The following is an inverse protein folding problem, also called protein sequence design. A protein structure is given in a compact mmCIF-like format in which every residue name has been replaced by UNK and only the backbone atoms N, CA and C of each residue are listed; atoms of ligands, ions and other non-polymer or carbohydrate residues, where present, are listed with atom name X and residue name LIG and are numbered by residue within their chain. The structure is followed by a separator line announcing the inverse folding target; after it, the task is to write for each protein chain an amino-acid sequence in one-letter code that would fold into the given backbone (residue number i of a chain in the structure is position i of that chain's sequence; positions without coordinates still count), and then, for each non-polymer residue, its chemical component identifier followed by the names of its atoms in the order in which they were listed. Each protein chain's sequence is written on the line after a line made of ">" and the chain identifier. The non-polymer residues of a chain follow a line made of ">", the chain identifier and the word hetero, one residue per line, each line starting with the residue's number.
data_IF_282258501644
#
_entry.id   IF_282258501644
#
_cell.length_a   1.000
_cell.length_b   1.000
_cell.length_c   1.000
_cell.angle_alpha   90.00
_cell.angle_beta   90.00
_cell.angle_gamma   90.00
#
_symmetry.space_group_name_H-M   'P 1'
#
loop_
_entity.id
_entity.type
_entity.pdbx_description
1 polymer ?
#
# COMPACT_ATOMS: atom_id res chain seq x y z
N UNK A 1 18.18 -14.22 7.43
CA UNK A 1 16.95 -13.86 7.16
C UNK A 1 16.05 -14.21 7.17
N UNK A 2 15.01 -13.87 7.59
CA UNK A 2 13.40 -14.13 7.45
C UNK A 2 12.67 -14.96 5.98
N UNK A 3 12.41 -16.13 5.90
CA UNK A 3 11.66 -15.97 4.74
C UNK A 3 10.37 -15.28 4.53
N UNK A 4 10.54 -14.52 3.61
CA UNK A 4 9.16 -13.61 3.44
C UNK A 4 8.48 -14.72 3.11
N UNK A 5 7.48 -15.28 3.42
CA UNK A 5 6.43 -16.27 3.33
C UNK A 5 5.24 -15.69 2.44
N UNK A 6 5.32 -16.12 1.30
CA UNK A 6 4.75 -16.28 0.22
C UNK A 6 3.15 -16.35 -0.18
N UNK A 7 2.11 -16.04 -0.55
CA UNK A 7 0.96 -16.66 0.03
C UNK A 7 0.59 -17.16 -1.46
N UNK A 8 -1.00 -17.81 -2.29
CA UNK A 8 -1.12 -18.04 -3.49
C UNK A 8 -2.29 -17.43 -3.12
N UNK A 9 -2.69 -16.87 -4.07
CA UNK A 9 -4.28 -16.03 -4.17
C UNK A 9 -4.47 -16.62 -6.09
N UNK A 10 -5.47 -17.16 -6.04
CA UNK A 10 -5.91 -17.74 -7.49
C UNK A 10 -4.47 -18.41 -8.24
N UNK A 11 -3.61 -18.93 -7.66
CA UNK A 11 -2.39 -19.48 -8.04
C UNK A 11 -1.24 -18.45 -8.26
N UNK A 12 -1.61 -17.43 -8.04
CA UNK A 12 -0.63 -15.90 -7.90
C UNK A 12 0.25 -15.69 -6.76
N UNK A 13 1.37 -15.81 -6.83
CA UNK A 13 2.55 -15.45 -5.73
C UNK A 13 2.02 -14.37 -5.63
N UNK A 14 1.56 -14.01 -3.91
CA UNK A 14 1.15 -12.55 -3.16
C UNK A 14 2.37 -12.64 -1.84
N UNK A 15 3.13 -11.10 -1.69
CA UNK A 15 3.77 -11.39 -1.09
C UNK A 15 3.57 -10.47 0.06
N UNK A 16 2.78 -10.61 1.44
CA UNK A 16 2.33 -9.60 2.23
C UNK A 16 3.43 -8.59 3.02
N UNK A 17 2.59 -7.61 3.08
CA UNK A 17 3.37 -6.57 3.23
C UNK A 17 3.76 -6.37 5.03
N UNK A 18 5.05 -6.33 5.33
CA UNK A 18 5.84 -6.59 6.12
C UNK A 18 5.88 -5.52 7.32
N UNK A 19 5.88 -5.71 8.32
CA UNK A 19 6.18 -4.40 9.55
C UNK A 19 7.45 -4.14 9.90
N UNK A 20 7.99 -3.40 9.93
CA UNK A 20 8.98 -3.02 10.60
C UNK A 20 9.60 -3.41 12.79
N UNK A 21 10.09 -3.77 12.81
CA UNK A 21 10.50 -4.40 14.49
C UNK A 21 9.03 -5.39 14.44
N UNK A 22 9.61 -6.59 15.36
CA UNK A 22 8.62 -7.65 15.59
C UNK A 22 7.94 -7.15 16.70
N UNK A 23 7.30 -6.14 16.42
CA UNK A 23 6.32 -6.31 17.82
C UNK A 23 4.49 -6.73 17.30
N UNK A 24 3.65 -6.82 17.93
CA UNK A 24 2.84 -7.61 17.73
C UNK A 24 2.19 -6.73 16.94
N UNK A 25 2.26 -6.82 15.45
CA UNK A 25 1.39 -6.31 14.53
C UNK A 25 -0.08 -5.83 15.18
N UNK A 26 -0.70 -6.58 15.58
CA UNK A 26 -2.46 -7.17 16.34
C UNK A 26 -2.41 -6.04 17.22
N UNK A 27 -1.42 -5.84 18.41
CA UNK A 27 -1.28 -5.38 19.39
C UNK A 27 -0.45 -3.55 19.52
N UNK A 28 -0.18 -4.02 18.74
CA UNK A 28 0.16 -2.43 18.87
C UNK A 28 -0.57 -1.68 17.85
N UNK A 29 -0.57 0.09 18.83
CA UNK A 29 -1.69 0.87 18.36
C UNK A 29 -0.32 1.76 17.25
N UNK A 30 0.15 1.74 16.73
CA UNK A 30 1.00 2.57 15.74
C UNK A 30 1.94 1.33 14.83
N UNK A 31 1.76 0.45 13.83
CA UNK A 31 2.62 -0.09 13.00
C UNK A 31 3.46 0.39 12.05
N UNK A 32 4.72 0.07 11.84
CA UNK A 32 5.11 0.79 10.20
C UNK A 32 5.36 -0.28 9.63
N UNK A 33 5.16 -0.30 8.13
CA UNK A 33 5.64 -0.98 7.42
C UNK A 33 6.98 -1.33 6.98
N UNK A 34 7.54 -2.07 6.67
CA UNK A 34 8.77 -2.15 5.81
C UNK A 34 8.71 -1.51 4.45
N UNK A 35 9.66 -0.11 3.84
CA UNK A 35 9.67 -0.08 3.17
C UNK A 35 9.67 -0.68 1.47
N UNK A 36 9.15 -0.98 0.40
CA UNK A 36 9.57 -1.58 -0.64
C UNK A 36 11.15 -1.29 -0.96
N UNK A 37 11.05 -2.36 -1.71
CA UNK A 37 12.70 -2.36 -2.76
C UNK A 37 12.24 -1.21 -3.48
N UNK A 38 13.28 -0.08 -3.72
CA UNK A 38 13.70 0.75 -4.57
C UNK A 38 14.20 -0.04 -5.92
N UNK A 39 13.64 0.09 -6.70
CA UNK A 39 14.13 -0.55 -8.12
C UNK A 39 14.81 0.93 -8.60
N UNK A 40 16.25 0.46 -9.17
CA UNK A 40 17.14 1.13 -9.78
C UNK A 40 16.64 1.91 -10.96
N UNK A 41 16.84 3.00 -11.20
CA UNK A 41 16.61 3.45 -12.69
C UNK A 41 17.16 2.75 -13.65
N UNK A 42 18.20 2.51 -14.19
CA UNK A 42 19.38 1.78 -15.36
C UNK A 42 18.15 0.36 -15.15
N UNK A 43 17.51 -0.26 -14.20
CA UNK A 43 16.88 -1.98 -14.73
C UNK A 43 15.61 -1.57 -15.37
N UNK A 44 15.36 -0.03 -15.41
CA UNK A 44 13.61 -0.09 -15.94
C UNK A 44 13.74 0.51 -17.45
N UNK A 45 13.18 -0.06 -18.15
CA UNK A 45 13.07 0.74 -19.73
C UNK A 45 11.52 1.18 -20.20
N UNK A 46 10.81 0.57 -19.20
CA UNK A 46 9.21 1.19 -19.21
C UNK A 46 8.84 1.50 -18.38
N UNK A 47 7.68 2.07 -18.50
CA UNK A 47 6.62 1.76 -17.30
C UNK A 47 6.06 0.90 -17.23
N UNK A 48 5.80 0.58 -15.53
CA UNK A 48 5.65 -0.59 -15.06
C UNK A 48 3.74 -1.00 -15.22
N UNK A 49 3.53 -0.04 -15.97
CA UNK A 49 2.03 0.32 -15.43
C UNK A 49 1.49 0.57 -17.03
N UNK A 50 1.88 1.36 -17.60
CA UNK A 50 0.87 1.55 -19.08
C UNK A 50 2.46 1.28 -20.38
N UNK A 51 3.21 0.70 -19.65
CA UNK A 51 4.50 -0.04 -20.69
C UNK A 51 5.04 0.90 -21.75
N UNK A 52 4.99 2.04 -21.81
CA UNK A 52 5.39 2.92 -22.78
C UNK A 52 6.81 3.07 -22.06
N UNK A 53 7.92 2.96 -23.29
CA UNK A 53 9.54 3.25 -22.61
C UNK A 53 9.32 4.95 -22.40
N UNK A 54 10.59 4.60 -21.84
CA UNK A 54 11.29 5.94 -21.18
C UNK A 54 12.00 6.72 -21.99
N UNK A 55 12.16 7.62 -22.46
CA UNK A 55 12.70 8.44 -22.98
C UNK A 55 13.46 10.05 -22.00
N UNK A 56 13.71 11.17 -22.82
CA UNK A 56 14.33 12.37 -22.67
C UNK A 56 13.06 13.54 -22.10
N UNK A 57 11.79 13.11 -22.22
CA UNK A 57 10.50 13.54 -22.16
C UNK A 57 9.72 12.77 -21.66
N UNK A 58 9.57 11.68 -21.43
CA UNK A 58 9.11 10.58 -20.51
C UNK A 58 10.06 10.33 -19.34
N UNK A 59 9.82 11.64 -18.17
CA UNK A 59 11.48 11.22 -17.13
C UNK A 59 10.44 9.42 -16.47
N UNK A 60 11.36 8.67 -15.76
CA UNK A 60 11.29 8.11 -14.61
C UNK A 60 10.51 8.52 -13.29
N UNK A 61 9.70 7.88 -12.65
CA UNK A 61 9.10 8.50 -11.58
C UNK A 61 9.04 7.00 -10.31
N UNK A 62 9.17 7.08 -8.85
CA UNK A 62 9.12 6.24 -8.51
C UNK A 62 7.82 5.96 -7.72
N UNK A 63 7.01 5.24 -7.74
CA UNK A 63 5.54 4.81 -6.51
C UNK A 63 6.58 4.86 -4.84
N UNK A 64 6.34 5.55 -4.12
CA UNK A 64 7.02 5.30 -2.87
C UNK A 64 6.19 4.35 -2.01
N UNK A 65 5.57 4.00 -2.05
CA UNK A 65 4.34 2.83 -1.39
C UNK A 65 4.87 1.71 -1.94
N UNK A 66 5.21 1.38 -3.45
CA UNK A 66 5.60 0.35 -4.18
C UNK A 66 6.82 0.14 -4.31
N UNK A 67 7.71 1.05 -4.67
CA UNK A 67 9.06 1.34 -5.17
C UNK A 67 9.15 1.03 -7.16
N UNK A 68 8.32 0.57 -7.70
CA UNK A 68 8.07 0.36 -9.05
C UNK A 68 8.41 1.97 -9.65
N UNK A 69 8.99 1.60 -10.51
CA UNK A 69 9.20 2.85 -11.81
C UNK A 69 8.12 3.05 -12.67
N UNK A 70 7.57 3.84 -12.75
CA UNK A 70 6.45 4.87 -14.16
C UNK A 70 7.00 6.22 -14.30
N UNK A 71 5.99 6.41 -15.57
CA UNK A 71 5.63 7.86 -15.81
C UNK A 71 4.90 8.76 -15.20
N UNK A 72 4.63 10.31 -14.85
CA UNK A 72 4.21 11.32 -14.98
C UNK A 72 2.62 10.56 -14.50
N UNK A 73 2.01 10.17 -15.54
CA UNK A 73 0.50 10.25 -15.81
C UNK A 73 0.22 8.84 -15.08
N UNK A 74 1.03 7.40 -15.15
CA UNK A 74 0.50 6.62 -14.02
C UNK A 74 0.61 7.01 -12.75
N UNK A 75 1.55 7.54 -12.39
CA UNK A 75 2.18 8.37 -10.95
C UNK A 75 1.90 9.51 -10.40
N UNK A 76 0.40 10.19 -11.04
CA UNK A 76 0.72 11.61 -10.98
C UNK A 76 0.79 12.19 -9.21
N UNK A 77 -0.33 11.32 -8.45
CA UNK A 77 -0.66 11.92 -7.35
C UNK A 77 0.18 11.60 -6.53
N UNK A 78 0.43 12.60 -5.16
CA UNK A 78 0.12 12.63 -3.43
C UNK A 78 -0.50 11.92 -2.61
N UNK A 79 0.26 11.05 -1.68
CA UNK A 79 -0.47 10.72 -0.93
C UNK A 79 0.29 10.84 0.35
N UNK A 80 -0.05 11.19 1.91
CA UNK A 80 0.42 10.74 3.01
C UNK A 80 0.96 9.46 3.27
N UNK A 81 2.23 9.07 3.57
CA UNK A 81 2.30 7.54 3.89
C UNK A 81 3.08 7.60 5.47
N UNK A 82 2.18 7.63 6.05
CA UNK A 82 2.61 7.66 7.45
C UNK A 82 2.91 6.34 8.24
N UNK A 83 2.30 5.46 7.40
CA UNK A 83 2.44 4.20 7.51
C UNK A 83 4.02 3.29 6.79
N UNK A 84 4.39 4.02 6.69
CA UNK A 84 6.09 3.84 6.04
C UNK A 84 7.04 5.26 6.53
N UNK A 85 6.26 5.63 7.38
CA UNK A 85 7.00 6.64 8.46
C UNK A 85 7.44 7.55 7.65
N UNK A 86 6.30 8.51 6.70
CA UNK A 86 6.65 9.43 5.57
C UNK A 86 4.96 10.23 6.18
N UNK A 87 5.28 11.45 6.94
CA UNK A 87 4.27 11.77 7.07
C UNK A 87 3.77 13.18 6.00
N UNK A 88 4.51 13.08 5.11
CA UNK A 88 4.55 14.23 3.55
C UNK A 88 3.93 13.44 3.23
N UNK A 89 2.89 14.37 1.62
CA UNK A 89 2.76 13.97 0.68
C UNK A 89 3.91 13.51 -0.33
N UNK A 90 3.48 11.65 -0.44
CA UNK A 90 4.76 11.12 -1.08
C UNK A 90 3.90 10.93 -2.82
N UNK A 91 4.67 10.41 -3.71
CA UNK A 91 4.11 10.37 -5.20
C UNK A 91 3.62 8.51 -4.74
N UNK A 92 2.03 8.38 -5.21
CA UNK A 92 2.07 6.96 -5.29
C UNK A 92 1.43 6.92 -6.86
N UNK A 93 1.72 5.55 -7.29
CA UNK A 93 1.15 5.08 -8.60
C UNK A 93 -0.39 5.16 -8.44
N UNK A 94 -1.72 5.07 -9.48
CA UNK A 94 -2.64 4.86 -9.38
C UNK A 94 -3.11 3.57 -9.20
N UNK A 95 -2.90 2.81 -9.14
CA UNK A 95 -2.45 1.09 -8.65
C UNK A 95 -2.72 0.78 -7.25
N UNK A 96 -1.19 1.64 -6.41
CA UNK A 96 -1.24 1.78 -5.24
C UNK A 96 -2.72 2.66 -4.59
N UNK A 97 -2.71 3.90 -5.14
CA UNK A 97 -3.09 4.48 -4.65
C UNK A 97 -4.64 4.59 -3.55
N UNK A 98 -5.54 3.75 -3.97
CA UNK A 98 -6.82 3.21 -2.98
C UNK A 98 -6.85 2.66 -1.97
N UNK A 99 -5.66 1.54 -2.01
CA UNK A 99 -5.41 0.79 -0.99
C UNK A 99 -4.66 1.93 0.18
N UNK A 100 -3.88 2.40 -0.55
CA UNK A 100 -2.94 3.55 0.37
C UNK A 100 -3.35 4.38 0.87
N UNK A 101 -4.87 5.22 0.15
CA UNK A 101 -5.45 5.99 0.65
C UNK A 101 -6.41 5.31 1.92
N UNK A 102 -7.33 3.94 1.87
CA UNK A 102 -7.91 3.45 3.02
C UNK A 102 -6.86 3.77 4.33
N UNK A 103 -5.68 2.92 3.46
CA UNK A 103 -4.62 3.11 5.09
C UNK A 103 -4.16 4.22 5.25
N UNK A 104 -4.05 5.42 4.94
CA UNK A 104 -3.89 6.56 5.54
C UNK A 104 -4.97 7.05 6.30
N UNK A 105 -5.95 7.42 5.81
CA UNK A 105 -7.37 7.55 6.50
C UNK A 105 -7.64 6.39 7.86
N UNK A 106 -7.10 5.65 7.52
CA UNK A 106 -7.44 4.76 9.11
C UNK A 106 -6.82 4.55 10.46
N UNK A 107 -5.77 5.73 10.22
CA UNK A 107 -4.84 6.36 10.99
C UNK A 107 -5.25 7.91 11.49
N UNK A 108 -6.57 7.95 10.57
CA UNK A 108 -7.22 9.41 10.90
C UNK A 108 -7.60 9.70 12.73
N UNK A 109 -7.78 10.46 13.97
CA UNK A 109 -8.65 10.48 14.90
C UNK A 109 -10.29 10.31 14.67
N UNK A 110 -10.99 10.96 13.35
CA UNK A 110 -12.26 10.70 13.07
C UNK A 110 -12.76 9.83 12.43
N UNK A 111 -13.43 8.96 13.33
CA UNK A 111 -14.14 8.45 12.77
C UNK A 111 -14.85 7.94 11.39
N UNK A 112 -15.47 8.87 11.04
CA UNK A 112 -16.25 9.06 9.61
C UNK A 112 -14.94 8.35 8.63
N UNK A 113 -13.73 9.19 8.86
CA UNK A 113 -12.36 8.52 7.57
C UNK A 113 -11.93 7.17 8.38
N UNK A 114 -12.07 6.61 9.56
CA UNK A 114 -12.07 5.25 9.98
C UNK A 114 -12.58 3.97 8.75
N UNK A 115 -14.17 4.59 9.68
CA UNK A 115 -15.28 3.90 8.15
C UNK A 115 -14.95 4.00 7.20
N UNK A 116 -14.86 5.31 6.49
CA UNK A 116 -14.49 5.38 4.73
C UNK A 116 -13.14 4.36 4.56
N UNK A 117 -12.66 3.92 5.66
CA UNK A 117 -11.37 2.92 5.11
C UNK A 117 -11.61 1.68 5.43
N UNK A 118 -12.43 1.20 6.38
CA UNK A 118 -13.27 0.33 6.45
C UNK A 118 -13.60 -0.21 5.06
N UNK A 119 -15.01 0.65 4.72
CA UNK A 119 -15.59 0.45 3.58
C UNK A 119 -14.95 0.25 2.43
N UNK A 120 -13.95 0.90 2.13
CA UNK A 120 -12.93 1.00 0.81
C UNK A 120 -12.22 -0.05 0.90
N UNK A 121 -11.67 -0.28 2.24
CA UNK A 121 -10.97 -1.87 1.86
C UNK A 121 -11.73 -3.39 1.46
N UNK A 122 -12.80 -3.29 2.24
CA UNK A 122 -13.89 -4.30 2.09
C UNK A 122 -14.41 -5.01 0.37
N UNK A 123 -14.21 -3.33 0.17
CA UNK A 123 -14.84 -3.34 -1.68
C UNK A 123 -13.78 -3.56 -2.36
N UNK A 124 -12.64 -3.53 -1.98
CA UNK A 124 -11.15 -3.82 -2.96
C UNK A 124 -10.85 -5.57 -2.61
N UNK A 125 -11.24 -5.78 -1.33
CA UNK A 125 -11.27 -7.42 -1.39
C UNK A 125 -12.57 -8.10 -2.38
N UNK A 126 -13.42 -7.50 -2.90
CA UNK A 126 -14.37 -8.85 -3.50
C UNK A 126 -13.75 -9.08 -4.73
N UNK A 127 -12.84 -8.31 -5.38
CA UNK A 127 -12.28 -9.25 -6.24
C UNK A 127 -10.31 -9.54 -5.97
N UNK A 128 -9.72 -10.22 -6.96
CA UNK A 128 -8.56 -10.80 -6.72
C UNK A 128 -7.75 -10.15 -7.02
N UNK A 129 -7.72 -8.84 -7.73
CA UNK A 129 -6.78 -8.01 -7.98
C UNK A 129 -6.90 -6.83 -6.41
N UNK A 130 -7.71 -6.66 -6.32
CA UNK A 130 -7.83 -5.88 -5.12
C UNK A 130 -7.59 -6.25 -3.85
N UNK A 131 -7.61 -7.79 -3.58
CA UNK A 131 -7.25 -8.45 -2.39
C UNK A 131 -6.06 -8.89 -2.94
N UNK A 132 -5.38 -9.28 -3.43
CA UNK A 132 -3.95 -8.85 -3.68
C UNK A 132 -3.05 -7.60 -3.49
N UNK A 133 -3.60 -6.80 -3.74
CA UNK A 133 -3.18 -5.36 -3.51
C UNK A 133 -3.60 -5.09 -2.03
N UNK A 134 -4.55 -5.16 -1.35
CA UNK A 134 -4.52 -5.22 0.31
C UNK A 134 -3.59 -6.17 0.79
N UNK A 135 -3.26 -6.87 0.49
CA UNK A 135 -2.53 -7.91 0.97
C UNK A 135 -1.27 -7.30 0.70
N UNK A 136 -0.70 -7.15 -0.49
CA UNK A 136 1.16 -6.52 -0.34
C UNK A 136 0.82 -5.68 0.14
N UNK A 137 -0.08 -4.06 0.20
CA UNK A 137 0.50 -3.19 0.65
C UNK A 137 0.04 -2.50 2.20
N UNK A 138 -0.50 -3.81 3.00
CA UNK A 138 -0.85 -3.67 4.49
C UNK A 138 -2.22 -3.49 5.00
N UNK A 139 -3.48 -3.49 4.14
CA UNK A 139 -4.77 -3.06 4.45
C UNK A 139 -5.51 -4.72 4.58
N UNK A 140 -4.74 -5.46 5.10
CA UNK A 140 -5.60 -6.29 5.54
C UNK A 140 -4.73 -6.37 7.01
N UNK A 141 -3.46 -6.04 7.52
CA UNK A 141 -2.89 -5.48 9.07
C UNK A 141 -3.66 -4.82 9.42
N UNK A 142 -3.98 -3.27 8.81
CA UNK A 142 -4.97 -2.18 8.82
C UNK A 142 -6.62 -2.81 8.90
N UNK A 143 -7.15 -3.74 8.31
CA UNK A 143 -8.38 -4.32 8.90
C UNK A 143 -8.38 -4.92 10.10
N UNK A 144 -7.38 -5.77 10.45
CA UNK A 144 -8.02 -6.29 11.59
C UNK A 144 -7.23 -5.83 12.96
N UNK A 145 -6.34 -4.34 12.77
CA UNK A 145 -6.29 -3.67 13.65
C UNK A 145 -7.74 -2.77 13.67
N UNK A 146 -8.14 -1.69 12.82
CA UNK A 146 -9.56 -1.73 13.39
C UNK A 146 -10.58 -2.31 14.10
N UNK A 147 -10.67 -3.41 13.55
CA UNK A 147 -11.58 -4.19 14.41
C UNK A 147 -11.34 -4.83 16.17
N UNK A 148 -9.99 -4.46 16.35
CA UNK A 148 -9.72 -4.50 17.30
C UNK A 148 -9.56 -3.25 18.76
N UNK A 149 -10.19 -1.69 17.75
CA UNK A 149 -10.61 -0.54 18.10
C UNK A 149 -12.18 -0.95 19.25
N UNK A 150 -11.95 -0.04 20.08
CA UNK A 150 -13.09 -0.34 21.20
C UNK A 150 -14.39 0.83 20.21
N UNK A 151 -14.91 0.33 18.99
CA UNK A 151 -15.63 1.19 18.17
C UNK A 151 -16.33 -0.02 17.03
N UNK A 152 -17.98 0.46 18.04
CA UNK A 152 -19.08 -0.32 17.84
C UNK A 152 -19.59 0.29 16.49
N UNK A 153 -19.14 1.30 15.97
CA UNK A 153 -19.54 1.00 14.45
C UNK A 153 -18.13 0.32 13.15
N UNK A 154 -17.27 -0.15 13.79
CA UNK A 154 -16.08 -0.56 12.72
C UNK A 154 -15.98 -1.85 13.64
N UNK A 155 -16.67 -2.40 14.79
CA UNK A 155 -16.36 -3.94 14.75
C UNK A 155 -18.17 -5.14 13.65
#
# INVERSE_FOLDING_TARGET
>A
MACIERIKIEGEDVIPAQVEGLVDVFAANNFVFSKARWVEDNEVSACKICSNKFNQLRRKHHCRQCGRVLCSKCCSQKVPLPQLGLPDPERVCEVCKPVTECITKSRSSHQSFQLEAVQGLTELVMDSAGMKKVIELGGLQTLVFLSKQENEQIR
#
